data_IF_206591144159
#
_entry.id   IF_206591144159
#
_cell.length_a   1.000
_cell.length_b   1.000
_cell.length_c   1.000
_cell.angle_alpha   90.00
_cell.angle_beta   90.00
_cell.angle_gamma   90.00
#
_symmetry.space_group_name_H-M   'P 1'
#
loop_
_entity.id
_entity.type
_entity.pdbx_description
1 polymer ?
#
# COMPACT_ATOMS: atom_id res chain seq x y z
N UNK A 1 19.70 -11.11 -6.57
CA UNK A 1 18.72 -10.36 -5.61
C UNK A 1 18.98 -9.31 -6.27
N UNK A 2 17.67 -8.39 -7.18
CA UNK A 2 17.92 -6.49 -7.41
C UNK A 2 17.08 -6.03 -6.92
N UNK A 3 17.44 -5.35 -5.83
CA UNK A 3 16.74 -4.53 -4.72
C UNK A 3 16.99 -2.93 -4.91
N UNK A 4 15.31 -2.40 -5.05
CA UNK A 4 15.66 -1.20 -5.27
C UNK A 4 15.11 -0.21 -3.79
N UNK A 5 16.03 0.68 -3.45
CA UNK A 5 15.22 1.38 -2.04
C UNK A 5 15.85 2.97 -2.40
N UNK A 6 14.93 3.67 -2.23
CA UNK A 6 15.29 5.27 -2.41
C UNK A 6 14.25 6.04 -1.56
N UNK A 7 14.72 7.05 -1.42
CA UNK A 7 14.36 8.16 -0.57
C UNK A 7 13.99 9.19 -0.93
N UNK A 8 12.53 9.53 -1.42
CA UNK A 8 12.18 10.62 -2.43
C UNK A 8 12.49 12.05 -1.52
N UNK A 9 13.81 12.41 -1.02
CA UNK A 9 13.92 13.89 -0.22
C UNK A 9 13.94 15.11 -1.44
N UNK A 10 13.22 16.29 -1.04
CA UNK A 10 13.41 17.49 -1.64
C UNK A 10 15.05 18.07 -1.60
N UNK A 11 15.05 17.56 -2.99
CA UNK A 11 16.64 18.23 -2.98
C UNK A 11 16.59 19.81 -3.37
N UNK A 12 16.95 20.63 -2.85
CA UNK A 12 17.31 22.13 -3.28
C UNK A 12 18.71 21.67 -4.09
N UNK A 13 18.48 20.87 -5.36
CA UNK A 13 19.65 20.78 -6.89
C UNK A 13 18.58 20.52 -7.67
N UNK A 14 18.46 21.53 -8.78
CA UNK A 14 18.20 21.49 -9.84
C UNK A 14 18.38 20.43 -10.63
N UNK A 15 17.51 19.64 -11.24
CA UNK A 15 16.77 19.67 -12.71
C UNK A 15 15.65 20.77 -12.52
N UNK A 16 15.08 21.27 -14.00
CA UNK A 16 13.81 21.91 -14.15
C UNK A 16 12.90 21.49 -13.02
N UNK A 17 12.12 22.33 -12.96
CA UNK A 17 11.09 21.98 -11.98
C UNK A 17 10.01 21.40 -12.79
N UNK A 18 9.41 20.00 -12.28
CA UNK A 18 9.16 19.07 -12.90
C UNK A 18 7.53 20.10 -12.75
N UNK A 19 7.45 21.34 -13.71
CA UNK A 19 6.41 22.16 -13.76
C UNK A 19 5.21 21.65 -14.37
N UNK A 20 4.90 20.07 -14.50
CA UNK A 20 3.55 19.70 -14.53
C UNK A 20 3.68 19.34 -13.12
N UNK A 21 2.77 19.91 -12.26
CA UNK A 21 1.86 19.71 -10.94
C UNK A 21 1.60 18.52 -10.80
N UNK A 22 2.71 17.56 -9.50
CA UNK A 22 2.77 16.63 -9.60
C UNK A 22 1.03 15.65 -8.74
N UNK A 23 0.44 15.35 -9.44
CA UNK A 23 -0.97 14.51 -9.09
C UNK A 23 -1.08 13.83 -8.45
N UNK A 24 -0.27 12.91 -8.69
CA UNK A 24 -0.43 11.00 -8.02
C UNK A 24 0.84 10.47 -7.94
N UNK A 25 0.97 9.48 -6.95
CA UNK A 25 1.74 8.76 -6.33
C UNK A 25 2.69 8.23 -7.47
N UNK A 26 1.41 7.69 -8.35
CA UNK A 26 2.28 6.86 -10.03
C UNK A 26 3.14 7.70 -10.45
N UNK A 27 2.49 9.26 -10.59
CA UNK A 27 3.81 10.03 -11.86
C UNK A 27 5.19 9.52 -11.19
N UNK A 28 5.02 10.21 -10.10
CA UNK A 28 6.73 9.76 -9.41
C UNK A 28 7.48 8.68 -9.36
N UNK A 29 6.65 7.33 -9.66
CA UNK A 29 7.61 6.25 -9.96
C UNK A 29 7.22 5.92 -11.08
N UNK A 30 6.46 6.45 -12.10
CA UNK A 30 6.23 5.49 -13.35
C UNK A 30 7.33 5.25 -14.09
N UNK A 31 8.24 6.23 -13.84
CA UNK A 31 9.95 6.05 -14.76
C UNK A 31 10.40 4.94 -14.44
N UNK A 32 9.97 4.03 -12.72
CA UNK A 32 10.88 2.75 -12.63
C UNK A 32 10.07 1.52 -12.80
N UNK A 33 8.99 2.03 -13.77
CA UNK A 33 8.21 0.71 -14.17
C UNK A 33 8.88 0.09 -15.31
N UNK A 34 9.73 0.59 -15.88
CA UNK A 34 10.62 -0.17 -16.78
C UNK A 34 11.66 -1.12 -15.84
N UNK A 35 11.73 -0.91 -14.63
CA UNK A 35 12.54 -1.96 -13.51
C UNK A 35 11.67 -3.30 -13.62
N UNK A 36 10.69 -3.93 -14.42
CA UNK A 36 10.03 -4.95 -14.20
C UNK A 36 10.45 -6.20 -13.54
N UNK A 37 11.72 -6.66 -13.15
CA UNK A 37 12.42 -7.46 -12.68
C UNK A 37 12.90 -7.53 -11.04
N UNK A 38 12.29 -6.00 -10.65
CA UNK A 38 12.21 -5.95 -9.39
C UNK A 38 11.78 -7.16 -8.16
N UNK A 39 12.67 -7.27 -7.40
CA UNK A 39 11.88 -8.44 -6.34
C UNK A 39 11.88 -7.69 -5.05
N UNK A 40 12.37 -6.53 -4.62
CA UNK A 40 12.87 -5.73 -3.79
C UNK A 40 12.64 -4.28 -3.61
N UNK A 41 11.55 -3.77 -3.58
CA UNK A 41 11.17 -2.47 -3.14
C UNK A 41 10.73 -2.02 -2.19
N UNK A 42 11.22 -1.03 -1.90
CA UNK A 42 11.26 0.39 -0.73
C UNK A 42 10.64 1.51 -1.17
N UNK A 43 9.83 1.76 -1.12
CA UNK A 43 9.65 3.24 -1.59
C UNK A 43 9.68 3.94 -0.54
N UNK A 44 9.75 5.14 -0.19
CA UNK A 44 9.57 6.42 0.51
C UNK A 44 9.45 7.83 0.10
N UNK A 45 8.27 8.19 0.46
CA UNK A 45 8.31 9.74 -0.30
C UNK A 45 7.59 10.57 1.46
N UNK A 46 8.90 11.62 1.36
CA UNK A 46 8.51 12.51 2.76
C UNK A 46 7.98 13.49 2.82
N UNK A 47 7.60 14.18 1.63
CA UNK A 47 6.79 15.25 1.02
C UNK A 47 5.66 14.86 0.33
N UNK A 48 4.74 14.36 0.83
CA UNK A 48 3.57 14.15 0.03
C UNK A 48 2.47 15.15 0.62
N UNK A 49 1.97 16.15 -0.08
CA UNK A 49 1.43 17.23 0.30
C UNK A 49 -0.49 16.51 0.17
N UNK A 50 -1.31 17.51 0.42
CA UNK A 50 -2.62 17.36 0.28
C UNK A 50 -2.85 17.52 -1.00
N UNK A 51 -2.20 18.31 -1.88
CA UNK A 51 -2.19 18.22 -3.17
C UNK A 51 -2.72 16.95 -3.89
N UNK A 52 -1.68 16.29 -3.54
CA UNK A 52 -1.34 14.59 -4.52
C UNK A 52 -2.49 13.87 -4.38
N UNK A 53 -2.98 13.48 -5.23
CA UNK A 53 -4.04 11.83 -5.30
C UNK A 53 -3.56 11.27 -4.47
N UNK A 54 -4.68 10.59 -3.51
CA UNK A 54 -4.66 9.72 -3.27
C UNK A 54 -3.76 8.40 -3.90
N UNK A 55 -3.09 7.55 -2.77
CA UNK A 55 -2.65 5.99 -3.49
C UNK A 55 -4.22 4.80 -3.24
N UNK A 56 -4.99 5.17 -4.28
CA UNK A 56 -6.64 4.25 -4.43
C UNK A 56 -5.83 2.98 -5.16
N UNK A 57 -6.53 2.01 -5.37
CA UNK A 57 -6.89 0.96 -5.60
C UNK A 57 -6.09 0.74 -7.19
N UNK A 58 -6.43 1.62 -8.06
CA UNK A 58 -6.02 1.97 -9.00
C UNK A 58 -4.24 1.97 -9.50
N UNK A 59 -3.85 2.92 -8.52
CA UNK A 59 -2.22 3.03 -8.56
C UNK A 59 -1.63 1.41 -7.74
N UNK A 60 -2.60 0.62 -6.54
CA UNK A 60 -2.15 -0.56 -6.30
C UNK A 60 -1.62 -1.61 -7.52
N UNK A 61 -2.97 -1.50 -8.55
CA UNK A 61 -2.87 -2.23 -9.27
C UNK A 61 -1.70 -1.90 -10.57
N UNK A 62 -1.12 -0.28 -10.76
CA UNK A 62 -0.53 -0.31 -11.45
C UNK A 62 1.00 -0.70 -10.92
N UNK A 63 1.14 -0.92 -9.86
CA UNK A 63 2.19 -1.28 -9.62
C UNK A 63 2.42 -2.72 -9.45
N UNK A 64 1.27 -3.70 -9.21
CA UNK A 64 1.49 -4.69 -9.69
C UNK A 64 1.11 -5.47 -11.14
N UNK A 65 1.02 -4.68 -11.86
CA UNK A 65 1.35 -5.02 -13.55
C UNK A 65 2.56 -4.50 -13.76
N UNK A 66 3.15 -3.27 -13.38
CA UNK A 66 4.83 -3.31 -13.31
C UNK A 66 5.63 -3.88 -12.79
N UNK A 67 5.68 -5.08 -11.49
CA UNK A 67 6.44 -5.31 -10.96
C UNK A 67 5.46 -7.08 -10.47
N UNK A 68 5.09 -8.06 -11.36
CA UNK A 68 4.60 -8.98 -11.22
C UNK A 68 5.49 -9.94 -9.99
N UNK A 69 6.46 -9.90 -10.35
CA UNK A 69 7.87 -10.92 -9.91
C UNK A 69 8.13 -10.41 -8.48
N UNK A 70 7.51 -9.37 -7.63
CA UNK A 70 7.76 -8.38 -6.47
C UNK A 70 7.70 -9.77 -4.91
N UNK A 71 8.62 -9.48 -4.38
CA UNK A 71 8.66 -10.50 -3.24
C UNK A 71 8.62 -9.53 -2.28
N UNK A 72 9.09 -8.35 -2.17
CA UNK A 72 9.07 -7.54 -0.87
C UNK A 72 8.45 -6.24 -1.68
N UNK A 73 7.45 -5.59 -0.85
CA UNK A 73 6.94 -4.20 -0.90
C UNK A 73 6.64 -3.46 0.03
N UNK A 74 7.23 -2.23 0.35
CA UNK A 74 6.99 -1.46 1.70
C UNK A 74 6.76 0.24 0.61
N UNK A 75 5.92 0.70 1.29
CA UNK A 75 5.26 2.15 0.88
C UNK A 75 5.40 2.60 2.20
N UNK A 76 6.43 4.06 2.47
CA UNK A 76 6.38 4.73 3.33
C UNK A 76 5.95 6.11 2.42
N UNK A 77 4.94 6.44 2.73
CA UNK A 77 4.14 7.94 2.56
C UNK A 77 4.10 9.11 3.77
N UNK A 78 4.73 10.34 3.37
CA UNK A 78 4.49 11.56 4.28
C UNK A 78 5.59 10.81 5.35
N UNK A 79 4.94 11.92 6.34
CA UNK A 79 5.52 12.01 7.62
C UNK A 79 4.91 10.96 8.44
N UNK A 80 5.34 10.43 9.38
CA UNK A 80 4.59 9.46 10.46
C UNK A 80 3.19 9.40 11.02
N UNK A 81 1.97 9.82 10.84
CA UNK A 81 0.97 9.74 11.48
C UNK A 81 1.01 10.41 12.50
N UNK A 82 1.72 9.39 13.63
CA UNK A 82 1.87 10.16 15.59
C UNK A 82 3.10 11.72 15.07
N UNK A 83 3.20 11.74 14.04
CA UNK A 83 4.23 13.02 14.06
C UNK A 83 3.40 14.00 13.58
N UNK A 84 2.24 13.87 12.72
CA UNK A 84 1.78 15.18 12.10
C UNK A 84 0.31 15.42 12.62
N UNK A 85 0.29 16.42 13.64
CA UNK A 85 -1.27 16.54 14.25
C UNK A 85 -2.12 17.01 13.02
N UNK A 86 -2.66 16.99 11.93
CA UNK A 86 -2.94 17.54 10.42
C UNK A 86 -3.48 16.01 9.97
N UNK A 87 -2.75 14.85 10.19
CA UNK A 87 -2.82 13.46 9.88
C UNK A 87 -4.07 13.37 8.82
N UNK A 88 -5.34 13.32 10.00
CA UNK A 88 -6.96 13.70 9.69
C UNK A 88 -7.33 14.45 8.83
N UNK A 89 -6.53 15.15 7.78
CA UNK A 89 -6.55 16.37 6.88
C UNK A 89 -5.70 15.95 5.65
N UNK A 90 -5.01 14.80 5.36
CA UNK A 90 -4.52 13.90 4.76
C UNK A 90 -5.12 13.36 3.55
N UNK A 91 -4.75 13.82 2.49
CA UNK A 91 -5.85 12.46 1.36
C UNK A 91 -5.63 11.05 1.61
N UNK A 92 -6.90 10.59 1.41
CA UNK A 92 -6.58 9.30 1.85
C UNK A 92 -6.22 7.95 1.25
N UNK A 93 -5.00 8.10 1.62
CA UNK A 93 -4.07 6.76 1.14
C UNK A 93 -5.43 5.51 1.75
N UNK A 94 -6.20 4.67 0.70
CA UNK A 94 -6.92 3.98 1.40
C UNK A 94 -7.43 2.73 0.45
N UNK A 95 -6.43 2.15 -0.05
CA UNK A 95 -6.71 0.82 -0.44
C UNK A 95 -7.46 0.10 0.36
N UNK A 96 -8.40 -0.54 -0.12
CA UNK A 96 -9.45 -1.84 0.43
C UNK A 96 -8.73 -2.99 1.03
N UNK A 97 -9.54 -3.34 1.72
CA UNK A 97 -8.85 -5.25 1.60
C UNK A 97 -9.17 -5.74 0.55
N UNK A 98 -9.96 -5.89 -0.40
CA UNK A 98 -9.80 -6.61 -1.26
C UNK A 98 -8.83 -5.74 -2.27
N UNK A 99 -8.60 -4.69 -2.34
CA UNK A 99 -7.19 -4.44 -3.12
C UNK A 99 -5.91 -5.02 -2.77
N UNK A 100 -5.72 -5.20 -1.48
CA UNK A 100 -4.37 -6.09 -0.63
C UNK A 100 -4.16 -7.66 -1.51
N UNK A 101 -5.91 -7.96 -1.38
CA UNK A 101 -6.19 -9.48 -1.45
C UNK A 101 -5.53 -9.59 -3.16
N UNK A 102 -6.22 -8.76 -4.15
CA UNK A 102 -6.06 -8.49 -5.55
C UNK A 102 -5.07 -8.43 -5.83
N UNK A 103 -4.21 -7.83 -5.04
CA UNK A 103 -2.98 -7.32 -5.44
C UNK A 103 -1.64 -8.53 -5.29
N UNK A 104 -2.10 -9.07 -4.11
CA UNK A 104 -1.48 -10.31 -3.61
C UNK A 104 -1.30 -11.72 -4.62
N UNK A 105 -2.85 -11.66 -5.10
CA UNK A 105 -2.69 -12.77 -6.26
C UNK A 105 -2.04 -12.50 -7.49
N UNK A 106 -2.01 -11.47 -7.75
CA UNK A 106 -1.49 -10.62 -8.91
C UNK A 106 0.51 -11.17 -9.02
N UNK A 107 0.96 -10.66 -7.88
CA UNK A 107 2.05 -10.89 -7.43
C UNK A 107 2.26 -11.91 -6.87
N UNK A 108 2.27 -13.31 -7.47
CA UNK A 108 2.41 -14.14 -6.73
C UNK A 108 3.55 -14.92 -5.86
N UNK A 109 4.69 -14.13 -6.41
CA UNK A 109 5.66 -14.07 -5.22
C UNK A 109 6.03 -13.37 -4.02
N UNK A 110 5.28 -12.45 -3.95
CA UNK A 110 4.82 -11.46 -2.62
C UNK A 110 4.89 -12.48 -1.24
N UNK A 111 6.05 -12.06 -0.71
CA UNK A 111 6.25 -12.52 0.88
C UNK A 111 6.01 -11.69 1.59
N UNK A 112 6.24 -10.25 1.47
CA UNK A 112 6.06 -9.34 2.67
C UNK A 112 5.87 -7.96 1.81
N UNK A 113 4.23 -6.99 2.48
CA UNK A 113 3.90 -6.17 2.06
C UNK A 113 3.45 -4.89 3.25
N UNK A 114 3.97 -3.73 3.32
CA UNK A 114 3.70 -3.37 3.48
C UNK A 114 3.27 -1.47 3.32
N UNK A 115 1.89 -0.91 3.64
CA UNK A 115 1.13 -0.09 3.29
C UNK A 115 1.13 0.44 4.24
N UNK A 116 1.14 2.24 4.05
CA UNK A 116 1.06 3.36 5.24
C UNK A 116 0.33 3.58 5.68
N UNK A 117 -1.18 2.77 4.99
CA UNK A 117 -2.29 2.92 5.57
C UNK A 117 -3.11 2.28 4.68
N UNK A 118 -4.48 1.64 5.21
CA UNK A 118 -5.60 0.50 4.44
C UNK A 118 -7.50 0.89 5.16
N UNK A 119 -7.99 0.93 4.47
CA UNK A 119 -9.31 1.11 4.66
C UNK A 119 -10.16 0.44 4.67
N UNK A 120 -10.66 0.14 5.91
CA UNK A 120 -11.38 -1.05 6.27
C UNK A 120 -12.89 -0.54 6.25
N UNK A 121 -13.51 -0.97 5.12
CA UNK A 121 -15.07 -0.82 4.94
C UNK A 121 -15.84 -2.58 4.61
N UNK A 122 -16.96 -2.46 5.83
CA UNK A 122 -17.55 -4.08 5.47
C UNK A 122 -18.21 -4.32 4.62
N UNK A 123 -18.53 -3.38 3.63
CA UNK A 123 -19.21 -4.22 2.06
C UNK A 123 -17.84 -4.24 1.21
N UNK A 124 -16.54 -4.25 1.71
CA UNK A 124 -15.28 -4.86 0.45
C UNK A 124 -14.84 -5.95 1.22
N UNK A 125 -15.96 -6.85 1.87
CA UNK A 125 -15.39 -8.05 2.59
C UNK A 125 -15.62 -8.98 1.79
N UNK A 126 -16.21 -9.43 0.38
CA UNK A 126 -16.91 -10.28 -0.24
C UNK A 126 -16.56 -10.79 -1.67
N UNK A 127 -16.07 -9.96 -2.76
CA UNK A 127 -16.42 -10.23 -4.18
C UNK A 127 -16.07 -10.96 -4.95
N UNK A 128 -14.62 -11.27 -4.88
CA UNK A 128 -14.21 -12.13 -6.08
C UNK A 128 -12.85 -13.01 -5.69
N UNK A 129 -12.77 -13.43 -4.52
CA UNK A 129 -11.37 -14.21 -4.59
C UNK A 129 -11.77 -15.65 -4.11
N UNK A 130 -10.70 -16.84 -4.79
CA UNK A 130 -11.53 -17.67 -5.05
C UNK A 130 -10.97 -18.13 -3.84
N UNK A 131 -11.53 -19.31 -3.37
CA UNK A 131 -11.32 -20.54 -2.12
C UNK A 131 -9.87 -21.36 -2.43
N UNK A 132 -9.22 -20.80 -1.68
CA UNK A 132 -8.16 -21.88 -2.39
C UNK A 132 -6.40 -21.26 -3.23
N UNK A 133 -7.31 -19.78 -3.78
CA UNK A 133 -5.93 -19.23 -4.04
C UNK A 133 -4.71 -19.00 -3.19
N UNK A 134 -3.63 -20.18 -3.26
CA UNK A 134 -2.51 -20.25 -2.48
C UNK A 134 -1.37 -18.86 -3.13
N UNK A 135 -1.50 -18.18 -1.59
CA UNK A 135 -0.68 -16.64 -1.32
C UNK A 135 0.24 -17.21 -0.97
N UNK A 136 1.73 -16.27 -1.20
CA UNK A 136 3.08 -17.01 -0.72
C UNK A 136 3.45 -15.58 0.54
N UNK A 137 1.91 -14.65 0.51
CA UNK A 137 2.02 -13.80 1.89
C UNK A 137 2.70 -13.95 3.31
N UNK A 138 3.57 -13.62 3.59
CA UNK A 138 4.24 -14.02 5.26
C UNK A 138 4.21 -12.62 6.04
N UNK A 139 4.11 -11.58 5.54
CA UNK A 139 4.28 -10.35 6.32
C UNK A 139 3.47 -9.45 6.02
N UNK A 140 2.22 -8.43 6.62
CA UNK A 140 1.25 -7.75 5.67
C UNK A 140 1.65 -6.73 7.11
N UNK A 141 1.75 -5.48 7.08
CA UNK A 141 2.53 -4.75 7.48
C UNK A 141 1.58 -3.52 7.40
N UNK A 142 0.47 -3.00 8.21
CA UNK A 142 -0.52 -1.86 7.99
C UNK A 142 0.34 -0.48 9.16
N UNK A 143 0.41 0.16 8.10
CA UNK A 143 0.84 1.48 9.22
C UNK A 143 -0.49 2.43 10.07
N UNK A 144 -1.86 2.11 9.54
CA UNK A 144 -2.79 2.90 9.72
C UNK A 144 -4.13 2.29 9.41
N UNK A 145 -4.76 1.79 10.44
CA UNK A 145 -6.78 1.26 9.66
C UNK A 145 -7.36 2.58 10.05
N UNK A 146 -7.66 2.91 8.69
CA UNK A 146 -8.66 3.87 8.98
C UNK A 146 -10.09 3.20 8.49
N UNK A 147 -10.85 3.67 9.94
CA UNK A 147 -12.52 3.49 9.33
C UNK A 147 -13.22 4.09 8.76
N UNK A 148 -14.09 3.83 7.83
CA UNK A 148 -15.36 4.32 7.39
C UNK A 148 -16.46 4.01 8.02
N UNK A 149 -16.92 4.91 9.22
CA UNK A 149 -18.09 3.84 10.19
C UNK A 149 -17.42 2.91 10.96
N UNK A 150 -16.81 3.73 12.19
CA UNK A 150 -16.45 2.80 13.57
C UNK A 150 -17.67 1.61 14.22
N UNK A 151 -17.17 0.12 13.83
CA UNK A 151 -18.00 -0.65 14.59
C UNK A 151 -16.89 -1.87 14.80
N UNK A 152 -16.91 -2.04 16.46
CA UNK A 152 -15.79 -3.56 16.61
C UNK A 152 -16.19 -4.80 15.77
N UNK A 153 -17.18 -5.03 15.43
CA UNK A 153 -17.81 -6.03 14.35
C UNK A 153 -16.64 -5.63 12.87
N UNK A 154 -16.70 -5.04 12.49
CA UNK A 154 -16.18 -4.39 11.16
C UNK A 154 -14.81 -4.51 11.24
N UNK A 155 -13.66 -4.14 12.69
CA UNK A 155 -12.75 -4.52 12.34
C UNK A 155 -12.99 -6.29 12.54
N UNK A 156 -13.03 -7.06 13.51
CA UNK A 156 -13.49 -8.41 13.80
C UNK A 156 -13.39 -9.24 12.00
N UNK A 157 -14.58 -8.68 11.70
CA UNK A 157 -14.90 -8.85 10.06
C UNK A 157 -13.63 -9.13 9.20
N UNK A 158 -12.57 -7.51 9.57
CA UNK A 158 -11.80 -7.53 8.63
C UNK A 158 -10.53 -8.25 8.65
N UNK A 159 -10.01 -8.43 9.97
CA UNK A 159 -9.25 -9.06 10.32
C UNK A 159 -9.61 -11.03 10.33
N UNK A 160 -10.58 -11.37 10.37
CA UNK A 160 -10.65 -12.72 9.64
C UNK A 160 -10.96 -12.77 8.56
N UNK A 161 -11.18 -11.70 7.69
CA UNK A 161 -11.36 -11.55 6.06
C UNK A 161 -9.64 -12.12 5.95
N UNK A 162 -8.86 -11.04 6.66
CA UNK A 162 -7.53 -11.22 5.79
C UNK A 162 -6.78 -12.61 6.50
N UNK A 163 -7.19 -13.01 7.62
CA UNK A 163 -6.37 -14.05 8.38
C UNK A 163 -7.08 -15.48 7.50
N UNK A 164 -8.11 -15.10 6.46
CA UNK A 164 -8.55 -16.39 5.60
C UNK A 164 -7.85 -16.37 4.61
N UNK A 165 -7.95 -15.16 3.89
CA UNK A 165 -7.16 -15.16 2.77
C UNK A 165 -5.31 -14.62 3.12
N UNK A 166 -5.09 -15.07 4.19
CA UNK A 166 -3.53 -14.85 4.04
C UNK A 166 -3.30 -15.63 6.03
N UNK A 167 -3.53 -16.83 5.73
CA UNK A 167 -3.74 -18.10 6.67
C UNK A 167 -2.32 -18.60 7.30
N UNK A 168 -1.36 -17.49 6.93
CA UNK A 168 0.19 -18.24 7.12
C UNK A 168 1.00 -16.94 7.62
N UNK A 169 0.43 -15.74 7.33
CA UNK A 169 0.65 -14.37 7.32
C UNK A 169 1.11 -14.27 8.64
N UNK A 170 1.59 -13.19 9.36
CA UNK A 170 1.60 -12.25 10.77
C UNK A 170 1.13 -11.07 9.64
N UNK A 171 0.60 -10.79 10.38
CA UNK A 171 -0.60 -9.58 10.18
C UNK A 171 -0.63 -7.85 11.53
N UNK A 172 0.53 -7.17 11.42
CA UNK A 172 0.70 -5.94 12.38
C UNK A 172 0.19 -5.01 11.80
N UNK A 173 -0.22 -4.33 13.07
CA UNK A 173 -1.20 -2.64 12.65
C UNK A 173 -2.42 -2.59 12.55
N UNK A 174 -3.17 -4.06 12.86
CA UNK A 174 -4.63 -4.14 13.75
C UNK A 174 -4.25 -3.65 15.07
N UNK A 175 -5.38 -3.27 15.47
CA UNK A 175 -5.31 -2.65 17.26
C UNK A 175 -5.14 -4.53 17.77
N UNK A 176 -5.01 -4.37 18.86
CA UNK A 176 -4.69 -5.41 19.90
C UNK A 176 -6.31 -5.67 20.04
N UNK A 177 -6.77 -7.20 19.56
CA UNK A 177 -7.86 -7.27 19.95
C UNK A 177 -7.52 -7.92 21.40
#
# INVERSE_FOLDING_TARGET
MRKLSFCVRPVKLFPPPLTGRITSFVDIIRPFFVLSRLRSIHLRITHYDRATSPLGEDELFALADAWPEVEVLRLELGKPLWSDPDYRNRPPIRPSVNCIARFALKCRDLKSLSLPAVELQDRNLWVDIPLGSQHGLRWLQLGCVLPLNYSHESLDASTQFLQHIFPSASINGLPDI
#
